data_IF_802473679807
#
_entry.id   IF_802473679807
#
_cell.length_a   1.000
_cell.length_b   1.000
_cell.length_c   1.000
_cell.angle_alpha   90.00
_cell.angle_beta   90.00
_cell.angle_gamma   90.00
#
_symmetry.space_group_name_H-M   'P 1'
#
loop_
_entity.id
_entity.type
_entity.pdbx_description
1 polymer ?
#
# COMPACT_ATOMS: atom_id res chain seq x y z
N UNK A 1 -17.71 17.34 28.57
CA UNK A 1 -18.26 16.13 27.71
C UNK A 1 -17.08 15.99 26.66
N UNK A 2 -16.11 15.34 26.61
CA UNK A 2 -15.32 15.02 25.51
C UNK A 2 -16.11 14.20 24.43
N UNK A 3 -16.55 15.17 23.65
CA UNK A 3 -16.77 14.16 22.08
C UNK A 3 -15.95 13.41 21.91
N UNK A 4 -16.37 11.80 22.02
CA UNK A 4 -15.25 10.91 21.35
C UNK A 4 -15.24 11.19 19.26
N UNK A 5 -14.30 11.75 19.32
CA UNK A 5 -14.12 11.93 17.53
C UNK A 5 -14.63 10.59 17.03
N UNK A 6 -15.81 10.26 16.16
CA UNK A 6 -15.49 9.02 15.22
C UNK A 6 -14.40 8.15 14.84
N UNK A 7 -14.30 7.10 15.25
CA UNK A 7 -12.97 6.05 14.54
C UNK A 7 -13.57 5.86 13.36
N UNK A 8 -12.81 6.20 12.36
CA UNK A 8 -13.23 6.06 10.72
C UNK A 8 -12.14 4.45 10.15
N UNK A 9 -12.74 3.61 9.72
CA UNK A 9 -12.60 2.34 9.43
C UNK A 9 -12.22 2.29 7.96
N UNK A 10 -11.53 2.37 7.13
CA UNK A 10 -11.23 2.29 5.44
C UNK A 10 -11.02 0.83 5.29
N UNK A 11 -11.82 0.21 4.52
CA UNK A 11 -12.03 -1.02 3.84
C UNK A 11 -10.88 -0.92 2.25
N UNK A 12 -9.71 -2.20 2.29
CA UNK A 12 -9.61 -1.97 0.84
C UNK A 12 -10.54 -1.93 -0.12
N UNK A 13 -10.42 -1.62 -1.16
CA UNK A 13 -11.09 -1.94 -2.43
C UNK A 13 -10.55 -3.26 -2.92
N UNK A 14 -9.02 -3.65 -2.88
CA UNK A 14 -8.46 -4.92 -3.49
C UNK A 14 -9.14 -6.29 -2.51
N UNK A 15 -9.64 -5.93 -1.33
CA UNK A 15 -10.40 -7.27 -0.90
C UNK A 15 -12.08 -7.31 -1.51
N UNK A 16 -12.41 -6.26 -2.16
CA UNK A 16 -14.07 -6.63 -3.03
C UNK A 16 -13.40 -8.25 -4.04
N UNK A 17 -15.01 -8.92 -3.59
CA UNK A 17 -14.86 -9.94 -4.44
C UNK A 17 -13.96 -11.36 -3.88
N UNK A 18 -13.06 -11.91 -2.96
CA UNK A 18 -12.20 -12.24 -2.20
C UNK A 18 -13.23 -13.80 -2.05
N UNK A 19 -14.32 -13.51 -1.63
CA UNK A 19 -15.13 -14.94 -1.66
C UNK A 19 -15.99 -15.30 -2.77
N UNK A 20 -16.20 -14.30 -3.81
CA UNK A 20 -16.73 -14.66 -5.27
C UNK A 20 -15.86 -15.51 -5.90
N UNK A 21 -14.53 -14.75 -6.01
CA UNK A 21 -13.35 -15.63 -6.83
C UNK A 21 -12.86 -17.22 -6.07
N UNK A 22 -12.96 -17.35 -4.43
CA UNK A 22 -12.79 -18.74 -3.82
C UNK A 22 -13.84 -19.61 -4.08
N UNK A 23 -15.17 -19.09 -4.08
CA UNK A 23 -16.28 -19.81 -4.75
C UNK A 23 -16.70 -20.59 -6.13
N UNK A 24 -15.80 -19.53 -7.17
CA UNK A 24 -16.08 -19.73 -8.30
C UNK A 24 -14.72 -21.03 -8.88
N UNK A 25 -13.58 -20.71 -8.26
CA UNK A 25 -12.39 -21.24 -8.23
C UNK A 25 -12.60 -22.52 -7.81
N UNK A 26 -13.33 -22.82 -6.48
CA UNK A 26 -13.61 -23.99 -5.96
C UNK A 26 -14.65 -25.08 -6.50
N UNK A 27 -15.62 -24.20 -7.33
CA UNK A 27 -16.63 -25.32 -8.18
C UNK A 27 -16.22 -25.39 -9.31
N UNK A 28 -15.44 -25.07 -9.95
CA UNK A 28 -14.82 -24.89 -11.31
C UNK A 28 -13.79 -26.22 -11.20
N UNK A 29 -12.75 -26.22 -9.80
CA UNK A 29 -12.17 -27.43 -9.17
C UNK A 29 -13.17 -28.71 -9.28
N UNK A 30 -14.38 -28.68 -8.70
CA UNK A 30 -15.02 -29.69 -8.84
C UNK A 30 -15.37 -30.22 -9.86
N UNK A 31 -15.73 -29.36 -10.82
CA UNK A 31 -16.16 -29.70 -12.01
C UNK A 31 -15.57 -30.66 -12.91
N UNK A 32 -13.85 -29.88 -13.17
CA UNK A 32 -13.16 -30.25 -13.72
C UNK A 32 -12.68 -31.65 -13.00
N UNK A 33 -12.82 -31.97 -11.95
CA UNK A 33 -12.21 -33.33 -11.54
C UNK A 33 -13.70 -34.36 -11.68
N UNK A 34 -14.58 -34.06 -11.39
CA UNK A 34 -15.71 -34.99 -12.07
C UNK A 34 -15.84 -35.27 -13.52
N UNK A 35 -15.54 -34.25 -14.43
CA UNK A 35 -15.19 -34.46 -16.23
C UNK A 35 -13.81 -35.45 -16.06
N UNK A 36 -12.60 -35.51 -15.46
CA UNK A 36 -11.86 -35.79 -15.43
C UNK A 36 -11.70 -37.21 -15.77
N UNK A 37 -13.02 -37.76 -14.43
CA UNK A 37 -13.13 -39.24 -14.08
C UNK A 37 -13.58 -39.56 -15.48
N UNK A 38 -14.43 -39.11 -16.24
CA UNK A 38 -15.31 -39.42 -17.96
C UNK A 38 -14.17 -39.37 -18.95
N UNK A 39 -13.86 -37.92 -18.82
CA UNK A 39 -13.49 -38.03 -20.43
C UNK A 39 -11.74 -38.04 -19.99
N UNK A 40 -11.01 -38.39 -19.36
CA UNK A 40 -9.56 -38.31 -19.13
C UNK A 40 -8.77 -38.40 -20.13
N UNK A 41 -9.22 -39.77 -20.99
CA UNK A 41 -8.55 -40.14 -22.00
C UNK A 41 -8.66 -39.62 -23.35
N UNK A 42 -9.73 -38.80 -23.33
CA UNK A 42 -9.91 -38.66 -24.56
C UNK A 42 -9.22 -36.61 -25.05
N UNK A 43 -9.26 -35.72 -23.45
CA UNK A 43 -9.40 -34.41 -23.80
C UNK A 43 -8.30 -34.23 -22.24
N UNK A 44 -7.33 -35.28 -21.97
CA UNK A 44 -6.57 -34.95 -20.71
C UNK A 44 -5.74 -33.77 -20.89
N UNK A 45 -5.12 -32.69 -22.31
CA UNK A 45 -4.74 -31.90 -21.89
C UNK A 45 -4.87 -30.66 -21.82
N UNK A 46 -6.40 -30.26 -22.08
CA UNK A 46 -7.40 -29.57 -21.35
C UNK A 46 -7.90 -29.77 -20.27
N UNK A 47 -7.95 -30.57 -19.67
CA UNK A 47 -8.46 -30.83 -18.28
C UNK A 47 -7.58 -30.48 -17.41
N UNK A 48 -6.13 -30.93 -18.32
CA UNK A 48 -4.95 -30.09 -16.80
C UNK A 48 -4.79 -28.63 -16.63
N UNK A 49 -5.31 -27.82 -17.72
CA UNK A 49 -5.33 -26.57 -17.97
C UNK A 49 -6.18 -25.76 -17.08
N UNK A 50 -7.62 -26.51 -17.36
CA UNK A 50 -8.44 -25.90 -16.38
C UNK A 50 -8.86 -26.11 -15.16
N UNK A 51 -8.09 -27.44 -14.75
CA UNK A 51 -7.82 -27.79 -13.19
C UNK A 51 -6.41 -26.87 -12.67
N UNK A 52 -5.67 -26.72 -13.63
CA UNK A 52 -4.42 -25.53 -12.90
C UNK A 52 -5.21 -23.86 -13.31
N UNK A 53 -6.10 -23.88 -13.96
CA UNK A 53 -6.52 -22.07 -13.62
C UNK A 53 -7.67 -22.25 -12.68
N UNK A 54 -8.46 -23.10 -12.32
CA UNK A 54 -9.03 -23.32 -11.19
C UNK A 54 -8.24 -23.21 -10.06
N UNK A 55 -7.29 -23.84 -9.64
CA UNK A 55 -6.26 -23.74 -8.67
C UNK A 55 -5.40 -22.46 -8.64
N UNK A 56 -5.16 -21.73 -9.60
CA UNK A 56 -5.20 -20.19 -9.82
C UNK A 56 -6.13 -19.53 -8.85
N UNK A 57 -7.17 -19.61 -9.69
CA UNK A 57 -8.62 -18.50 -9.17
C UNK A 57 -8.41 -18.82 -7.77
N UNK A 58 -8.52 -20.52 -7.27
CA UNK A 58 -8.88 -20.53 -6.15
C UNK A 58 -7.65 -19.74 -5.00
N UNK A 59 -6.45 -19.84 -5.46
CA UNK A 59 -5.29 -19.53 -4.47
C UNK A 59 -5.65 -18.13 -4.67
N UNK A 60 -6.20 -17.77 -5.60
CA UNK A 60 -5.79 -15.47 -5.59
C UNK A 60 -7.07 -15.36 -4.77
N UNK A 61 -8.22 -15.96 -4.75
CA UNK A 61 -9.43 -15.89 -3.61
C UNK A 61 -8.98 -16.30 -2.53
N UNK A 62 -8.11 -17.23 -1.53
CA UNK A 62 -7.71 -17.70 -0.92
C UNK A 62 -6.72 -16.55 -0.08
N UNK A 63 -5.21 -16.16 -1.30
CA UNK A 63 -4.90 -14.89 -0.75
C UNK A 63 -5.11 -13.92 -0.02
N UNK A 64 -6.56 -13.19 -0.91
CA UNK A 64 -7.21 -12.26 -0.55
C UNK A 64 -7.85 -12.29 0.58
N UNK A 65 -7.85 -13.42 0.98
CA UNK A 65 -8.82 -13.44 2.37
C UNK A 65 -8.22 -13.05 3.44
N UNK A 66 -6.46 -13.10 2.98
CA UNK A 66 -5.58 -13.26 4.60
C UNK A 66 -4.90 -11.61 4.53
N UNK A 67 -5.53 -10.59 3.58
CA UNK A 67 -5.45 -9.06 3.50
C UNK A 67 -6.27 -8.79 5.25
N UNK A 68 -5.88 -7.94 5.43
CA UNK A 68 -6.50 -7.05 7.13
C UNK A 68 -7.99 -6.58 7.00
N UNK A 69 -8.64 -6.69 7.49
CA UNK A 69 -10.06 -6.22 7.52
C UNK A 69 -10.32 -4.42 6.96
N UNK A 70 -9.41 -4.16 7.55
CA UNK A 70 -9.21 -2.87 7.54
C UNK A 70 -7.72 -2.06 6.86
N UNK A 71 -7.40 -1.42 5.87
CA UNK A 71 -6.82 -0.84 5.28
C UNK A 71 -5.88 0.33 6.00
N UNK A 72 -6.98 1.60 6.34
CA UNK A 72 -6.85 2.44 7.00
C UNK A 72 -7.93 2.52 8.33
N UNK A 73 -7.61 3.23 9.64
CA UNK A 73 -7.93 3.74 10.89
C UNK A 73 -7.24 5.08 11.12
N UNK A 74 -8.49 5.66 11.30
CA UNK A 74 -8.28 6.77 11.22
C UNK A 74 -8.78 7.20 13.00
N UNK A 75 -7.98 7.67 13.65
CA UNK A 75 -8.31 7.97 15.28
C UNK A 75 -8.23 9.76 15.19
N UNK A 76 -8.41 10.30 16.58
CA UNK A 76 -8.39 11.79 17.09
C UNK A 76 -7.06 12.27 16.75
N UNK A 77 -6.50 10.71 17.49
CA UNK A 77 -4.96 11.26 17.80
C UNK A 77 -3.93 11.26 16.12
N UNK A 78 -4.34 10.32 15.14
CA UNK A 78 -3.21 9.91 14.09
C UNK A 78 -4.25 8.62 13.21
N UNK A 79 -3.42 8.17 12.79
CA UNK A 79 -3.64 7.72 11.07
C UNK A 79 -2.89 5.86 11.92
N UNK A 80 -3.73 4.92 11.58
CA UNK A 80 -3.03 3.58 11.27
C UNK A 80 -3.21 3.32 9.67
N UNK A 81 -2.12 2.72 9.67
CA UNK A 81 -2.34 1.68 8.38
C UNK A 81 -1.64 0.21 8.78
N UNK A 82 -2.65 -0.07 8.02
CA UNK A 82 -2.87 -1.69 8.38
C UNK A 82 -2.44 -2.31 6.91
N UNK A 83 -1.27 -3.16 6.77
CA UNK A 83 -0.89 -3.81 5.85
C UNK A 83 -0.33 -5.23 5.93
N UNK A 84 -0.77 -6.68 5.22
CA UNK A 84 -0.74 -7.74 5.75
C UNK A 84 0.78 -7.89 6.53
N UNK A 85 2.01 -7.49 5.80
CA UNK A 85 3.09 -7.14 7.01
C UNK A 85 3.59 -6.39 7.86
N UNK A 86 2.68 -5.98 8.18
CA UNK A 86 2.88 -5.40 9.61
C UNK A 86 1.79 -4.39 9.35
N UNK A 87 2.14 -2.92 10.53
CA UNK A 87 1.28 -1.65 10.34
C UNK A 87 2.75 -0.68 10.72
N UNK A 88 1.72 0.81 10.43
CA UNK A 88 2.38 1.72 11.12
C UNK A 88 1.26 2.33 11.37
N UNK A 89 1.80 3.30 12.63
CA UNK A 89 1.62 4.61 12.76
C UNK A 89 1.62 6.31 12.77
N UNK A 90 1.26 6.95 12.48
CA UNK A 90 1.76 7.98 11.96
C UNK A 90 0.35 9.53 13.22
N UNK A 91 0.80 10.48 13.95
CA UNK A 91 0.30 11.34 15.10
C UNK A 91 -0.13 12.41 13.84
N UNK A 92 -1.24 13.09 13.90
CA UNK A 92 -1.80 14.12 12.49
C UNK A 92 -0.79 15.28 12.99
N UNK A 93 -0.09 15.11 13.99
CA UNK A 93 1.17 16.63 14.05
C UNK A 93 2.21 16.41 13.36
N UNK A 94 2.50 14.55 13.01
CA UNK A 94 4.07 14.17 12.70
C UNK A 94 3.54 14.91 10.99
N UNK A 95 2.33 14.69 10.37
CA UNK A 95 2.17 15.11 8.78
C UNK A 95 2.12 16.77 8.98
N UNK A 96 2.84 17.06 7.66
CA UNK A 96 3.19 18.65 7.14
C UNK A 96 1.89 18.51 5.99
N UNK A 97 1.73 17.45 5.05
CA UNK A 97 0.98 17.92 4.12
C UNK A 97 0.28 16.47 3.52
N UNK A 98 -1.05 16.17 3.24
CA UNK A 98 -1.67 15.09 2.28
C UNK A 98 -2.53 15.34 0.85
N UNK A 99 -1.98 15.12 0.16
CA UNK A 99 -2.53 15.24 -1.44
C UNK A 99 -2.25 14.03 -2.41
N UNK A 100 -2.86 13.65 -3.47
CA UNK A 100 -2.81 12.89 -4.56
C UNK A 100 -1.16 12.81 -5.00
N UNK A 101 -0.89 12.43 -5.69
CA UNK A 101 0.32 12.51 -6.21
C UNK A 101 0.41 12.70 -7.63
N UNK A 102 0.91 13.86 -8.27
CA UNK A 102 1.25 14.37 -9.41
C UNK A 102 2.63 14.61 -10.08
N UNK A 103 2.56 13.95 -11.56
CA UNK A 103 3.83 14.43 -11.90
C UNK A 103 4.04 15.74 -12.32
N UNK A 104 5.22 16.46 -12.18
CA UNK A 104 5.24 17.44 -11.63
C UNK A 104 5.88 18.36 -12.87
N UNK A 105 6.97 17.06 -13.83
CA UNK A 105 7.60 17.08 -15.07
C UNK A 105 6.68 18.04 -16.29
N UNK A 106 5.70 18.87 -16.26
CA UNK A 106 4.72 19.20 -17.63
C UNK A 106 3.90 20.04 -17.54
N UNK A 107 3.47 20.84 -18.50
CA UNK A 107 2.13 21.34 -18.43
C UNK A 107 1.22 20.79 -18.28
N UNK A 108 0.44 19.38 -18.31
CA UNK A 108 -0.05 18.40 -17.65
C UNK A 108 -0.20 17.92 -16.26
N UNK A 109 -0.39 17.90 -15.45
CA UNK A 109 -0.17 17.31 -14.36
C UNK A 109 -1.23 15.84 -14.49
N UNK A 110 -0.32 14.89 -14.76
CA UNK A 110 -0.72 13.67 -14.43
C UNK A 110 -0.94 13.30 -13.07
N UNK A 111 -2.41 13.16 -12.98
CA UNK A 111 -2.66 12.48 -11.80
C UNK A 111 -2.21 10.98 -11.35
N UNK A 112 -1.17 10.36 -10.47
CA UNK A 112 -1.06 8.87 -10.20
C UNK A 112 -1.87 8.52 -9.37
N UNK A 113 -2.13 6.86 -9.58
CA UNK A 113 -2.67 6.58 -8.49
C UNK A 113 -2.51 6.19 -7.18
N UNK A 114 -2.02 6.89 -6.14
CA UNK A 114 -1.49 7.21 -5.07
C UNK A 114 -1.47 8.48 -4.71
N UNK A 115 -1.76 8.23 -3.13
CA UNK A 115 -1.98 9.91 -1.88
C UNK A 115 -0.12 9.74 -1.61
N UNK A 116 0.21 10.92 -1.67
CA UNK A 116 1.64 11.60 -0.95
C UNK A 116 1.04 11.93 0.87
N UNK A 117 2.17 11.57 1.65
CA UNK A 117 2.12 11.80 3.04
C UNK A 117 3.83 12.46 3.09
N UNK A 118 3.66 13.70 3.45
CA UNK A 118 4.87 14.74 3.61
C UNK A 118 4.56 14.85 5.04
N UNK A 119 5.94 14.26 5.49
CA UNK A 119 5.89 14.50 7.24
C UNK A 119 6.89 15.83 7.46
N UNK A 120 7.35 15.82 8.72
CA UNK A 120 7.92 17.29 9.24
C UNK A 120 9.26 16.60 9.67
N UNK A 121 8.80 15.24 10.05
CA UNK A 121 10.23 14.25 10.78
C UNK A 121 9.73 12.57 9.94
N UNK A 122 10.86 12.63 9.58
CA UNK A 122 11.21 11.19 8.57
C UNK A 122 11.30 9.82 9.92
N UNK A 123 12.20 10.60 10.77
CA UNK A 123 12.83 9.55 12.05
C UNK A 123 11.64 9.27 12.88
N UNK A 124 10.36 9.76 13.16
CA UNK A 124 9.11 9.30 14.08
C UNK A 124 8.67 8.05 13.54
N UNK A 125 8.85 7.80 11.74
CA UNK A 125 8.84 6.60 11.43
C UNK A 125 9.13 5.32 11.94
N UNK A 126 10.56 5.65 12.23
CA UNK A 126 11.33 4.70 12.13
C UNK A 126 11.16 3.06 13.72
N UNK A 127 10.20 3.89 14.66
CA UNK A 127 9.77 3.71 15.35
C UNK A 127 8.49 2.65 15.43
N UNK A 128 7.71 2.78 14.26
CA UNK A 128 6.48 3.00 13.89
C UNK A 128 6.26 1.86 12.87
N UNK A 129 7.18 1.55 12.35
CA UNK A 129 7.21 0.70 11.30
C UNK A 129 8.16 -0.69 11.62
N UNK A 130 7.41 -2.01 11.30
CA UNK A 130 8.08 -2.95 11.27
C UNK A 130 9.55 -3.03 10.19
N UNK A 131 10.44 -3.84 10.18
CA UNK A 131 11.57 -3.92 9.35
C UNK A 131 10.58 -4.71 7.76
N UNK A 132 10.01 -6.25 8.05
CA UNK A 132 9.18 -6.77 7.00
C UNK A 132 8.41 -5.98 6.03
N UNK A 133 7.47 -4.89 6.90
CA UNK A 133 6.45 -4.03 6.11
C UNK A 133 7.71 -2.79 5.37
N UNK A 134 8.82 -2.64 6.29
CA UNK A 134 9.94 -1.31 5.33
C UNK A 134 9.91 -2.04 4.29
N UNK A 135 10.59 -3.20 4.44
CA UNK A 135 11.16 -4.03 3.36
C UNK A 135 10.16 -4.31 1.86
N UNK A 136 8.85 -4.39 2.20
CA UNK A 136 7.59 -5.12 1.37
C UNK A 136 6.83 -3.90 1.26
N UNK A 137 7.03 -2.43 1.25
CA UNK A 137 6.55 -0.70 0.88
C UNK A 137 7.94 -0.56 -0.14
N UNK A 138 9.27 -1.27 0.09
CA UNK A 138 9.91 -0.37 -1.37
C UNK A 138 9.96 -1.19 -2.47
N UNK A 139 9.52 -2.74 -2.04
CA UNK A 139 9.00 -3.68 -3.54
C UNK A 139 8.09 -3.06 -4.50
N UNK A 140 6.79 -2.53 -3.56
CA UNK A 140 5.35 -2.02 -3.82
C UNK A 140 5.65 -1.19 -4.25
N UNK A 141 6.82 0.05 -4.01
CA UNK A 141 6.64 1.11 -4.88
C UNK A 141 7.79 1.30 -6.07
N UNK A 142 8.16 -0.02 -6.16
CA UNK A 142 8.92 -0.09 -7.44
C UNK A 142 8.57 0.62 -8.90
N UNK A 143 7.26 0.43 -9.07
CA UNK A 143 6.52 0.97 -10.16
C UNK A 143 6.36 2.59 -10.49
N UNK A 144 6.31 2.93 -9.03
CA UNK A 144 6.17 4.43 -8.37
C UNK A 144 7.87 5.25 -9.04
N UNK A 145 8.67 4.47 -8.57
CA UNK A 145 10.30 4.89 -8.97
C UNK A 145 11.06 4.70 -10.39
N UNK A 146 10.25 3.69 -10.92
CA UNK A 146 10.10 3.16 -12.46
C UNK A 146 9.61 4.33 -13.24
N UNK A 147 8.49 4.90 -13.14
CA UNK A 147 7.65 6.38 -13.55
C UNK A 147 8.50 7.53 -12.93
N UNK A 148 8.90 7.63 -12.25
CA UNK A 148 9.92 8.82 -11.77
C UNK A 148 10.97 8.68 -12.75
N UNK A 149 12.01 7.52 -12.65
CA UNK A 149 12.82 7.69 -13.70
C UNK A 149 12.49 8.13 -15.24
N UNK A 150 11.51 6.98 -15.76
CA UNK A 150 11.13 7.45 -16.84
C UNK A 150 10.56 9.22 -17.35
N UNK A 151 10.30 9.62 -16.37
CA UNK A 151 9.41 10.74 -16.50
C UNK A 151 11.02 12.14 -15.85
N UNK A 152 12.01 12.06 -15.71
CA UNK A 152 12.92 12.61 -15.20
C UNK A 152 13.01 13.17 -14.03
N UNK A 153 12.13 12.53 -13.23
CA UNK A 153 12.03 13.00 -11.83
C UNK A 153 12.96 12.66 -10.79
N UNK A 154 13.60 11.55 -11.52
CA UNK A 154 14.89 11.25 -10.29
C UNK A 154 15.93 10.18 -11.31
N UNK A 155 17.21 10.59 -11.47
CA UNK A 155 18.60 9.94 -11.71
C UNK A 155 18.20 8.44 -11.54
N UNK A 156 18.47 7.39 -12.51
CA UNK A 156 19.28 6.20 -12.20
C UNK A 156 19.99 5.69 -10.64
N UNK A 157 21.03 6.80 -10.67
CA UNK A 157 21.34 6.63 -9.56
C UNK A 157 20.90 7.00 -7.80
N UNK A 158 20.14 7.71 -8.10
CA UNK A 158 19.39 8.10 -6.92
C UNK A 158 17.92 6.98 -6.83
N UNK A 159 17.69 6.56 -7.71
CA UNK A 159 17.19 4.93 -7.81
C UNK A 159 17.20 3.80 -6.82
N UNK A 160 18.55 3.80 -6.96
CA UNK A 160 18.98 2.63 -6.60
C UNK A 160 19.13 2.84 -4.92
N UNK A 161 18.56 1.35 -4.70
CA UNK A 161 18.64 0.93 -2.85
C UNK A 161 19.31 0.33 -2.26
N UNK A 162 19.48 1.87 -1.56
CA UNK A 162 20.98 2.16 -0.54
C UNK A 162 20.44 0.93 0.83
N UNK A 163 21.38 0.15 1.47
CA UNK A 163 21.52 -0.21 2.09
C UNK A 163 22.32 -0.08 3.32
N UNK A 164 23.23 1.16 3.14
CA UNK A 164 24.08 1.72 3.62
C UNK A 164 23.44 2.49 5.15
N UNK A 165 23.98 2.38 6.28
CA UNK A 165 23.31 2.48 8.25
C UNK A 165 23.11 4.22 7.20
N UNK A 166 21.59 3.99 7.85
CA UNK A 166 20.56 5.62 7.92
C UNK A 166 20.98 6.02 9.36
N UNK A 167 21.72 7.90 9.56
CA UNK A 167 21.59 8.18 10.92
C UNK A 167 20.53 9.26 11.15
N UNK A 168 19.92 8.49 12.17
CA UNK A 168 18.67 9.65 12.53
C UNK A 168 19.14 10.62 13.02
N UNK A 169 18.43 12.39 13.31
CA UNK A 169 18.23 13.61 13.83
C UNK A 169 18.64 13.17 15.11
N UNK A 170 18.49 12.17 16.02
CA UNK A 170 18.77 12.09 17.35
C UNK A 170 20.19 11.40 17.46
N UNK A 171 21.07 11.40 16.00
CA UNK A 171 22.57 10.63 15.84
C UNK A 171 22.52 9.10 15.61
N UNK A 172 20.99 8.33 16.45
CA UNK A 172 20.65 7.19 16.37
C UNK A 172 21.43 6.29 14.55
N UNK A 173 22.16 5.67 14.53
CA UNK A 173 22.73 4.58 13.44
C UNK A 173 21.52 3.59 13.41
N UNK A 174 20.87 3.62 12.03
CA UNK A 174 20.00 2.38 12.09
C UNK A 174 20.61 1.52 10.61
N UNK A 175 20.27 0.49 10.33
CA UNK A 175 20.49 -0.66 9.78
C UNK A 175 19.62 -1.65 9.02
N UNK A 176 20.01 -2.26 8.24
CA UNK A 176 18.78 -3.43 7.64
C UNK A 176 17.96 -2.70 6.52
N UNK A 177 16.68 -3.42 6.73
CA UNK A 177 15.58 -3.05 6.05
C UNK A 177 14.94 -1.96 6.30
N UNK A 178 14.90 -1.42 7.96
CA UNK A 178 14.63 0.14 7.88
C UNK A 178 15.48 1.45 7.50
N UNK A 179 16.80 0.88 7.15
CA UNK A 179 17.89 1.88 6.98
C UNK A 179 17.50 2.12 5.68
N UNK A 180 17.31 0.67 4.75
CA UNK A 180 17.06 0.76 3.68
C UNK A 180 15.81 1.57 2.97
N UNK A 181 14.57 1.50 3.99
CA UNK A 181 13.40 1.98 3.73
C UNK A 181 13.18 3.53 3.93
N UNK A 182 14.49 3.87 5.24
CA UNK A 182 14.24 5.61 5.16
C UNK A 182 15.00 6.42 4.10
N UNK A 183 16.22 5.86 3.18
CA UNK A 183 16.98 6.17 2.26
C UNK A 183 16.00 6.06 0.89
N UNK A 184 15.11 5.16 0.93
CA UNK A 184 13.85 4.90 -0.30
C UNK A 184 12.60 6.38 0.16
N UNK A 185 12.62 6.42 1.11
CA UNK A 185 11.49 7.39 1.47
C UNK A 185 11.88 8.72 1.06
N UNK A 186 13.15 9.14 1.09
CA UNK A 186 14.15 10.42 0.86
C UNK A 186 13.88 10.48 -0.79
N UNK A 187 14.57 9.48 -1.38
CA UNK A 187 14.04 9.47 -3.16
C UNK A 187 12.91 9.35 -3.49
N UNK A 188 11.83 9.04 -3.13
CA UNK A 188 10.30 9.36 -3.46
C UNK A 188 10.32 10.16 -2.72
N UNK A 189 10.73 11.21 -2.14
CA UNK A 189 10.40 12.80 -1.56
C UNK A 189 11.21 13.78 -2.51
N UNK A 190 12.32 13.15 -2.87
CA UNK A 190 13.27 14.15 -4.04
C UNK A 190 12.13 13.75 -5.37
N UNK A 191 11.39 12.95 -5.74
CA UNK A 191 11.03 12.56 -7.32
C UNK A 191 9.61 13.15 -7.22
N UNK A 192 8.85 13.43 -5.61
CA UNK A 192 7.68 13.63 -5.52
C UNK A 192 6.95 14.65 -4.78
N UNK A 193 8.21 14.95 -3.64
CA UNK A 193 7.90 15.55 -2.53
C UNK A 193 6.98 14.95 -1.38
N UNK A 194 6.83 13.61 -1.67
CA UNK A 194 6.42 12.74 -0.23
C UNK A 194 7.36 11.43 0.46
N UNK A 195 7.14 11.38 1.74
CA UNK A 195 7.79 10.72 2.08
C UNK A 195 6.94 9.46 2.03
N UNK A 196 5.99 9.11 2.64
CA UNK A 196 5.27 8.30 2.17
C UNK A 196 4.10 7.85 1.01
N UNK A 197 3.96 7.15 0.97
CA UNK A 197 2.71 6.56 -0.40
C UNK A 197 2.14 5.65 -0.19
N UNK A 198 0.44 6.08 0.16
CA UNK A 198 -0.26 5.17 -0.06
C UNK A 198 -1.49 5.06 -1.39
N UNK A 199 -1.33 3.56 -2.01
CA UNK A 199 -1.92 3.28 -3.18
C UNK A 199 -3.68 3.08 -3.20
N UNK A 200 -3.89 4.03 -4.37
CA UNK A 200 -5.03 3.54 -4.95
C UNK A 200 -6.09 2.26 -3.86
N UNK A 201 -5.51 1.51 -4.13
CA UNK A 201 -6.46 0.01 -3.89
C UNK A 201 -6.48 -0.50 -2.72
N UNK A 202 -5.67 0.29 -1.50
CA UNK A 202 -6.10 0.62 -0.38
C UNK A 202 -7.00 1.67 0.46
N UNK A 203 -7.56 2.01 -0.37
CA UNK A 203 -8.88 2.98 -0.58
C UNK A 203 -10.35 2.48 -0.38
N UNK A 204 -11.48 2.67 0.34
CA UNK A 204 -12.23 2.72 0.06
C UNK A 204 -13.49 3.61 -1.08
N UNK A 205 -12.60 4.58 -1.32
CA UNK A 205 -13.42 5.99 -2.56
C UNK A 205 -12.57 6.19 -3.33
N UNK A 206 -12.64 7.12 -4.19
CA UNK A 206 -11.69 7.59 -4.91
C UNK A 206 -11.05 8.66 -4.35
N UNK A 207 -9.74 8.72 -4.93
CA UNK A 207 -8.36 9.25 -4.45
C UNK A 207 -8.33 10.79 -3.96
N UNK A 208 -9.35 11.56 -4.46
CA UNK A 208 -9.61 13.32 -4.09
C UNK A 208 -10.41 13.03 -3.16
N UNK A 209 -11.76 12.58 -3.24
CA UNK A 209 -12.34 12.36 -1.73
C UNK A 209 -11.65 11.74 -0.58
N UNK A 210 -10.57 10.65 -0.77
CA UNK A 210 -9.66 10.25 0.23
C UNK A 210 -9.14 11.43 1.02
N UNK A 211 -8.03 12.05 0.04
CA UNK A 211 -7.52 12.93 0.30
C UNK A 211 -8.12 14.21 0.94
N UNK A 212 -9.55 14.60 0.72
CA UNK A 212 -10.28 15.53 1.46
C UNK A 212 -10.58 14.87 2.51
N UNK A 213 -11.41 13.87 2.87
CA UNK A 213 -11.45 12.93 4.34
C UNK A 213 -10.48 13.25 4.94
N UNK A 214 -9.11 12.97 4.37
CA UNK A 214 -8.14 12.92 5.58
C UNK A 214 -7.51 14.39 6.10
N UNK A 215 -7.46 15.07 4.74
CA UNK A 215 -7.05 16.47 5.61
C UNK A 215 -8.20 17.15 6.30
N UNK A 216 -9.62 16.49 6.49
CA UNK A 216 -10.37 17.23 6.90
C UNK A 216 -10.52 16.60 8.71
N UNK A 217 -9.83 15.29 8.79
CA UNK A 217 -9.54 14.34 10.03
C UNK A 217 -8.33 15.36 10.51
N UNK A 218 -7.37 15.52 9.99
CA UNK A 218 -5.85 16.54 10.26
C UNK A 218 -6.86 17.98 10.53
N UNK A 219 -7.46 18.23 10.12
CA UNK A 219 -7.91 19.83 10.60
C UNK A 219 -9.41 19.90 12.22
N UNK A 220 -9.45 18.42 11.84
CA UNK A 220 -10.38 18.32 13.08
C UNK A 220 -9.52 18.17 14.50
N UNK A 221 -8.75 17.35 14.08
CA UNK A 221 -7.27 16.95 14.96
C UNK A 221 -6.84 17.89 15.99
N UNK A 222 -6.76 19.52 14.57
CA UNK A 222 -5.74 20.29 15.15
C UNK A 222 -6.58 21.38 16.42
N UNK A 223 -8.22 21.05 15.81
CA UNK A 223 -9.15 22.05 16.46
C UNK A 223 -9.19 21.48 18.09
N UNK A 224 -9.08 20.67 18.57
CA UNK A 224 -8.99 19.76 19.78
C UNK A 224 -8.10 19.35 20.96
N UNK A 225 -6.74 19.89 20.14
CA UNK A 225 -5.77 19.84 20.74
C UNK A 225 -5.32 21.17 21.22
#
# INVERSE_FOLDING_TARGET
MSIALPVIKIKAKAKHHAAFLTLIGSTLMIIAIVLANYYWSVIRLVLIFIILLALIITLTGLLKRFEPKYSLLLNPQGMNYYHRYGCWHLDWQQIRNINQVHETSGLNRLALPYIGIRLYDLDSLVSQISPRLANRLIHEQKPLIAFAIIHRLLSFEQSQLNFSPYKLLSGKLIKGPLAAFMHHSQTIYAGFGYHLIIPESSTDRELHQFCQLLNQCKSSAHRYL
#
